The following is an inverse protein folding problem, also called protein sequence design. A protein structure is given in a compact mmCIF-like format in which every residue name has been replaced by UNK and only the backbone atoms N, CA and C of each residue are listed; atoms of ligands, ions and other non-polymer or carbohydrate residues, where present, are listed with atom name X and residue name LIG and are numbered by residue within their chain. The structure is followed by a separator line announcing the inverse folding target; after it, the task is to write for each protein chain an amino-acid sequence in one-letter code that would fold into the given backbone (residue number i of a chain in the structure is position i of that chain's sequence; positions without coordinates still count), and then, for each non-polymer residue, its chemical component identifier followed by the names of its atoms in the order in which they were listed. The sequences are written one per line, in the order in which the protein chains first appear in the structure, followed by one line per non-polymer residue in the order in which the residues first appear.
data_IF_279888318518
#
_entry.id   IF_279888318518
#
_cell.length_a   1.000
_cell.length_b   1.000
_cell.length_c   1.000
_cell.angle_alpha   90.00
_cell.angle_beta   90.00
_cell.angle_gamma   90.00
#
_symmetry.space_group_name_H-M   'P 1'
#
loop_
_entity.id
_entity.type
_entity.pdbx_description
1 polymer ?
#
# COMPACT_ATOMS: atom_id res chain seq x y z
N UNK A 1 -44.80 -28.72 39.41
CA UNK A 1 -44.03 -28.23 38.29
C UNK A 1 -43.64 -27.49 37.89
N UNK A 2 -42.34 -26.83 37.93
CA UNK A 2 -41.86 -25.39 36.97
C UNK A 2 -41.30 -26.20 36.02
N UNK A 3 -41.61 -25.36 34.79
CA UNK A 3 -40.58 -25.41 33.75
C UNK A 3 -39.46 -24.25 33.62
N UNK A 4 -38.73 -24.36 33.44
CA UNK A 4 -37.09 -23.85 33.30
C UNK A 4 -36.71 -23.39 31.77
N UNK A 5 -37.19 -22.11 31.33
CA UNK A 5 -37.10 -21.62 30.19
C UNK A 5 -36.04 -20.90 30.30
N UNK A 6 -34.60 -20.95 29.33
CA UNK A 6 -33.19 -20.68 29.56
C UNK A 6 -33.59 -20.06 27.74
N UNK A 7 -33.28 -18.69 27.69
CA UNK A 7 -32.73 -18.13 26.24
C UNK A 7 -31.53 -18.25 25.60
N UNK A 8 -30.86 -18.99 25.54
CA UNK A 8 -29.14 -18.90 24.98
C UNK A 8 -29.47 -17.50 23.80
N UNK A 9 -28.71 -16.80 23.87
CA UNK A 9 -28.35 -15.14 23.37
C UNK A 9 -27.29 -15.90 22.95
N UNK A 10 -27.44 -16.33 21.33
CA UNK A 10 -26.40 -16.06 20.65
C UNK A 10 -25.64 -15.01 20.05
N UNK A 11 -24.39 -14.77 20.88
CA UNK A 11 -23.60 -13.73 19.98
C UNK A 11 -23.20 -13.69 18.89
N UNK A 12 -24.39 -13.20 17.83
CA UNK A 12 -24.11 -13.62 16.98
C UNK A 12 -23.33 -12.42 16.34
N UNK A 13 -21.97 -12.16 16.38
CA UNK A 13 -21.25 -10.89 16.34
C UNK A 13 -21.43 -11.13 14.70
N UNK A 14 -22.06 -10.27 13.91
CA UNK A 14 -22.45 -10.03 12.43
C UNK A 14 -21.16 -9.37 12.28
N UNK A 15 -20.27 -10.15 11.24
CA UNK A 15 -19.03 -9.59 10.89
C UNK A 15 -19.99 -8.54 9.47
N UNK A 16 -20.16 -7.27 9.93
CA UNK A 16 -20.41 -5.97 9.36
C UNK A 16 -18.72 -5.38 8.47
N UNK A 17 -18.75 -5.79 7.17
CA UNK A 17 -17.81 -5.29 6.25
C UNK A 17 -17.75 -3.49 6.97
N UNK A 18 -16.96 -3.22 7.77
CA UNK A 18 -16.22 -1.85 7.59
C UNK A 18 -15.91 -0.99 6.65
N UNK A 19 -16.14 -0.22 6.12
CA UNK A 19 -15.12 0.26 4.99
C UNK A 19 -14.60 1.17 5.75
N UNK A 20 -13.32 0.41 5.81
CA UNK A 20 -12.00 1.72 6.42
C UNK A 20 -11.92 3.06 5.22
N UNK A 21 -12.63 4.20 5.95
CA UNK A 21 -12.21 5.33 5.42
C UNK A 21 -10.27 5.37 5.69
N UNK A 22 -9.58 5.13 4.53
CA UNK A 22 -8.07 5.20 4.44
C UNK A 22 -8.38 6.76 3.97
N UNK A 23 -7.21 7.45 5.00
CA UNK A 23 -7.43 8.94 5.55
C UNK A 23 -6.43 9.42 4.12
N UNK A 24 -5.72 10.44 4.24
CA UNK A 24 -4.74 10.83 3.26
C UNK A 24 -3.55 9.53 3.30
N UNK A 25 -3.21 8.82 2.05
CA UNK A 25 -2.50 8.18 1.83
C UNK A 25 -1.27 8.75 1.50
N UNK A 26 -0.06 8.59 1.98
CA UNK A 26 1.03 8.91 1.58
C UNK A 26 1.81 7.57 0.95
N UNK A 27 2.78 8.25 -0.20
CA UNK A 27 3.91 7.11 -1.03
C UNK A 27 4.15 6.14 0.26
N UNK A 28 5.04 6.77 1.39
CA UNK A 28 5.89 5.71 2.46
C UNK A 28 4.82 4.99 2.70
N UNK A 29 3.84 4.82 2.77
CA UNK A 29 2.69 3.61 3.35
C UNK A 29 2.18 2.73 2.34
N UNK A 30 2.65 2.97 1.09
CA UNK A 30 2.74 1.56 0.48
C UNK A 30 3.87 0.99 0.42
N UNK A 31 3.51 -0.68 1.28
CA UNK A 31 4.56 -1.64 1.03
C UNK A 31 5.43 -2.35 0.45
N UNK A 32 5.60 -1.94 -0.37
CA UNK A 32 6.26 -1.88 -2.17
C UNK A 32 7.02 -0.90 -2.07
N UNK A 33 7.41 0.52 -1.84
CA UNK A 33 8.17 1.47 -1.74
C UNK A 33 8.93 1.97 -1.18
N UNK A 34 9.79 1.88 -1.09
CA UNK A 34 10.76 2.44 -0.59
C UNK A 34 11.02 4.07 -0.44
N UNK A 35 10.91 4.73 -0.08
CA UNK A 35 10.77 6.37 0.28
C UNK A 35 11.95 7.13 1.09
N UNK A 36 13.12 6.36 1.26
CA UNK A 36 13.81 6.70 2.07
C UNK A 36 14.95 7.51 1.24
N UNK A 37 14.14 7.60 0.00
CA UNK A 37 15.90 8.58 -0.49
C UNK A 37 14.24 9.88 -1.61
N UNK A 38 13.09 10.13 -0.89
CA UNK A 38 13.04 11.05 -1.30
C UNK A 38 13.21 12.34 -0.77
N UNK A 39 13.91 12.68 -2.37
CA UNK A 39 14.83 14.28 -2.81
C UNK A 39 14.02 14.62 -3.97
N UNK A 40 14.08 16.23 -3.82
CA UNK A 40 14.00 16.66 -5.48
C UNK A 40 14.20 15.86 -6.72
N UNK A 41 13.26 15.82 -7.51
CA UNK A 41 13.32 15.51 -8.71
C UNK A 41 13.70 13.73 -8.91
N UNK A 42 13.22 13.19 -7.65
CA UNK A 42 13.25 11.52 -7.69
C UNK A 42 12.06 11.08 -8.34
N UNK A 43 12.86 10.01 -8.67
CA UNK A 43 11.20 9.24 -9.70
C UNK A 43 11.16 7.64 -9.06
N UNK A 44 10.61 6.99 -9.41
CA UNK A 44 9.91 5.72 -8.53
C UNK A 44 10.86 4.60 -9.92
N UNK A 45 11.92 3.91 -9.63
CA UNK A 45 12.37 2.82 -10.40
C UNK A 45 12.37 1.68 -9.87
N UNK A 46 11.78 1.01 -10.19
CA UNK A 46 11.56 -0.77 -9.46
C UNK A 46 13.28 -1.50 -9.41
N UNK A 47 13.29 -2.01 -8.47
CA UNK A 47 14.76 -2.71 -8.32
C UNK A 47 14.19 -4.51 -7.76
N UNK A 48 14.72 -4.73 -9.12
CA UNK A 48 14.08 -6.32 -8.88
C UNK A 48 14.98 -6.86 -8.01
N UNK A 49 16.28 -6.51 -6.78
CA UNK A 49 16.87 -7.19 -6.05
C UNK A 49 15.71 -7.37 -4.97
N UNK A 50 14.87 -6.08 -4.55
CA UNK A 50 14.80 -6.21 -3.39
C UNK A 50 13.40 -5.98 -3.48
N UNK A 51 12.92 -5.95 -5.12
CA UNK A 51 11.18 -6.62 -5.15
C UNK A 51 10.50 -5.24 -4.98
N UNK A 52 11.38 -4.38 -5.02
CA UNK A 52 10.65 -2.59 -4.30
C UNK A 52 10.62 -1.57 -5.35
N UNK A 53 10.06 -0.53 -5.47
CA UNK A 53 9.90 1.02 -6.02
C UNK A 53 10.95 1.59 -5.18
N UNK A 54 12.42 1.72 -5.52
CA UNK A 54 12.97 2.91 -4.89
C UNK A 54 13.17 3.94 -5.60
N UNK A 55 13.24 4.84 -4.59
CA UNK A 55 13.15 6.82 -5.28
C UNK A 55 14.79 6.87 -5.47
N UNK A 56 15.13 7.08 -6.84
CA UNK A 56 16.21 7.85 -7.03
C UNK A 56 16.09 9.32 -8.06
N UNK A 57 16.91 10.00 -8.13
CA UNK A 57 17.00 11.31 -8.81
C UNK A 57 17.80 11.27 -10.40
N UNK A 58 18.37 9.55 -10.39
CA UNK A 58 18.78 9.01 -11.45
C UNK A 58 18.61 8.00 -11.63
N UNK A 59 18.58 7.72 -13.50
CA UNK A 59 18.28 6.40 -13.85
C UNK A 59 19.88 5.76 -14.41
N UNK A 60 19.79 4.97 -13.65
CA UNK A 60 21.25 4.28 -14.36
C UNK A 60 21.27 2.55 -14.81
N UNK A 61 19.98 2.39 -15.43
CA UNK A 61 19.52 1.08 -15.70
C UNK A 61 19.78 1.45 -17.78
N UNK A 62 21.11 0.39 -18.12
CA UNK A 62 21.31 0.07 -19.27
C UNK A 62 20.30 0.09 -20.78
N UNK A 63 18.94 -0.58 -20.02
CA UNK A 63 17.62 -1.09 -20.79
C UNK A 63 16.29 -0.16 -20.70
N UNK A 64 16.81 1.17 -19.91
CA UNK A 64 16.12 2.33 -19.61
C UNK A 64 16.31 3.27 -21.22
N UNK A 65 15.58 3.37 -21.95
CA UNK A 65 15.88 4.83 -22.69
C UNK A 65 15.15 5.67 -22.57
N UNK A 66 15.16 7.36 -22.88
CA UNK A 66 14.21 8.54 -22.67
C UNK A 66 14.68 8.94 -23.83
N UNK A 67 14.00 8.57 -24.91
CA UNK A 67 14.19 9.60 -26.21
C UNK A 67 13.08 10.77 -25.82
N UNK A 68 13.68 11.89 -25.44
CA UNK A 68 13.71 13.09 -25.65
C UNK A 68 13.34 13.97 -27.10
N UNK A 69 12.40 13.92 -27.41
CA UNK A 69 11.66 14.77 -28.72
C UNK A 69 12.43 15.95 -28.99
N UNK A 70 12.84 16.36 -30.12
CA UNK A 70 13.78 17.72 -30.23
C UNK A 70 11.86 18.47 -30.40
N UNK A 71 11.69 19.54 -30.00
CA UNK A 71 10.54 20.30 -30.08
C UNK A 71 11.39 21.44 -30.66
#
# INVERSE_FOLDING_TARGET
MASIKAKVRGNNQKIVAQTIKVGNLALTDLSDIDASANTDGAMLIYNGTTTKFTLKPEIGNSNTIFNGGTY
#
